data_IF_840625768507
#
_entry.id   IF_840625768507
#
_cell.length_a   1.000
_cell.length_b   1.000
_cell.length_c   1.000
_cell.angle_alpha   90.00
_cell.angle_beta   90.00
_cell.angle_gamma   90.00
#
_symmetry.space_group_name_H-M   'P 1'
#
loop_
_entity.id
_entity.type
_entity.pdbx_description
1 polymer ?
#
# COMPACT_ATOMS: atom_id res chain seq x y z
N UNK A 1 79.97 -20.53 0.84
CA UNK A 1 78.65 -20.47 -0.90
C UNK A 1 77.48 -20.88 0.12
N UNK A 2 76.97 -20.17 -0.04
CA UNK A 2 75.12 -20.30 0.73
C UNK A 2 73.85 -19.87 -0.15
N UNK A 3 73.51 -20.88 -0.59
CA UNK A 3 72.61 -20.70 -1.54
C UNK A 3 70.81 -20.38 -0.86
N UNK A 4 70.87 -19.07 -1.13
CA UNK A 4 69.45 -18.47 -0.48
C UNK A 4 67.89 -18.71 -1.60
N UNK A 5 66.97 -19.89 -0.83
CA UNK A 5 65.84 -20.20 -1.12
C UNK A 5 64.67 -19.10 -1.22
N UNK A 6 64.54 -18.37 -2.50
CA UNK A 6 63.26 -17.32 -2.75
C UNK A 6 62.31 -18.24 -2.59
N UNK A 7 61.45 -18.56 -1.73
CA UNK A 7 59.73 -18.44 -1.19
C UNK A 7 59.17 -17.63 -2.45
N UNK A 8 58.45 -17.66 -3.17
CA UNK A 8 57.55 -17.15 -3.95
C UNK A 8 56.10 -17.33 -3.18
N UNK A 9 55.36 -16.19 -2.44
CA UNK A 9 54.56 -16.48 -1.87
C UNK A 9 53.33 -16.06 -3.27
N UNK A 10 52.47 -17.09 -3.68
CA UNK A 10 50.80 -16.73 -4.52
C UNK A 10 50.11 -16.68 -4.08
N UNK A 11 49.70 -15.31 -4.23
CA UNK A 11 48.43 -14.71 -3.47
C UNK A 11 47.32 -15.08 -4.73
N UNK A 12 46.29 -15.72 -4.18
CA UNK A 12 45.16 -16.08 -4.57
C UNK A 12 44.02 -15.32 -4.14
N UNK A 13 43.87 -14.20 -5.23
CA UNK A 13 42.50 -13.02 -5.27
C UNK A 13 41.82 -13.99 -5.55
N UNK A 14 40.64 -14.36 -4.72
CA UNK A 14 39.30 -14.98 -4.60
C UNK A 14 38.44 -13.93 -5.35
N UNK A 15 38.60 -13.60 -6.45
CA UNK A 15 37.28 -12.96 -7.44
C UNK A 15 35.94 -13.22 -6.66
N UNK A 16 35.29 -13.39 -6.04
CA UNK A 16 33.85 -13.41 -5.76
C UNK A 16 32.92 -13.02 -6.71
N UNK A 17 32.43 -13.77 -7.48
CA UNK A 17 31.63 -13.38 -8.58
C UNK A 17 30.17 -13.26 -7.69
N UNK A 18 30.02 -12.20 -7.68
CA UNK A 18 28.22 -12.13 -7.02
C UNK A 18 27.53 -12.45 -8.08
N UNK A 19 26.96 -13.49 -8.11
CA UNK A 19 26.01 -13.92 -8.85
C UNK A 19 24.62 -12.92 -8.70
N UNK A 20 24.57 -11.88 -9.36
CA UNK A 20 23.35 -10.87 -8.92
C UNK A 20 22.60 -11.66 -9.94
N UNK A 21 21.15 -11.78 -9.06
CA UNK A 21 20.08 -12.51 -9.72
C UNK A 21 19.43 -11.12 -9.86
N UNK A 22 19.48 -10.76 -11.44
CA UNK A 22 18.62 -9.48 -12.27
C UNK A 22 17.77 -9.20 -11.25
N UNK A 23 17.17 -9.00 -10.52
CA UNK A 23 15.92 -8.89 -9.95
C UNK A 23 14.79 -8.16 -11.08
N UNK A 24 13.84 -8.47 -11.33
CA UNK A 24 12.80 -8.27 -12.49
C UNK A 24 12.47 -6.88 -12.09
N UNK A 25 12.84 -6.60 -13.16
CA UNK A 25 12.56 -4.75 -13.56
C UNK A 25 10.82 -4.67 -13.85
N UNK A 26 10.44 -3.57 -13.53
CA UNK A 26 8.62 -3.09 -13.87
C UNK A 26 9.06 -1.51 -14.51
N UNK A 27 8.83 -1.75 -15.80
CA UNK A 27 9.29 -0.64 -16.49
C UNK A 27 7.44 0.43 -16.68
N UNK A 28 6.17 0.01 -16.47
CA UNK A 28 5.49 0.01 -16.33
C UNK A 28 4.17 -0.28 -15.39
N UNK A 29 3.21 0.55 -14.64
CA UNK A 29 1.73 -0.04 -13.84
C UNK A 29 1.24 -1.06 -15.20
N UNK A 30 0.91 -0.85 -15.68
CA UNK A 30 0.30 -1.63 -17.31
C UNK A 30 0.63 -3.21 -17.04
N UNK A 31 -0.56 -3.65 -16.67
CA UNK A 31 -0.42 -5.29 -16.60
C UNK A 31 -0.03 -5.93 -14.89
N UNK A 32 0.22 -4.45 -13.96
CA UNK A 32 0.57 -5.29 -12.10
C UNK A 32 -1.15 -5.04 -11.86
N UNK A 33 -1.47 -5.86 -10.78
CA UNK A 33 -2.45 -5.76 -9.57
C UNK A 33 -1.95 -5.30 -8.62
N UNK A 34 -1.61 -4.67 -7.78
CA UNK A 34 -0.67 -3.74 -6.86
C UNK A 34 -1.88 -3.46 -5.36
N UNK A 35 -1.54 -3.31 -4.31
CA UNK A 35 -2.33 -3.03 -3.40
C UNK A 35 -1.19 -2.05 -3.01
N UNK A 36 -1.80 -1.12 -1.79
CA UNK A 36 -1.45 -0.10 -0.87
C UNK A 36 -0.70 -0.92 0.35
N UNK A 37 0.12 -0.33 0.90
CA UNK A 37 0.73 -0.80 1.88
C UNK A 37 0.90 0.20 3.04
N UNK A 38 0.56 0.46 4.39
CA UNK A 38 0.60 1.04 5.66
C UNK A 38 1.82 0.58 6.14
N UNK A 39 2.07 -0.46 6.47
CA UNK A 39 3.21 -0.35 6.89
C UNK A 39 3.46 -0.01 8.56
N UNK A 40 2.70 1.45 9.30
CA UNK A 40 2.77 1.38 10.56
C UNK A 40 2.48 1.18 12.01
N UNK A 41 2.40 -0.32 11.81
CA UNK A 41 1.84 -0.59 12.81
C UNK A 41 3.35 -0.88 13.56
N UNK A 42 3.52 -0.04 15.30
CA UNK A 42 4.35 -0.86 16.37
C UNK A 42 3.96 -1.74 16.99
N UNK A 43 4.68 -2.25 17.75
CA UNK A 43 4.77 -3.00 19.02
C UNK A 43 5.66 -2.62 19.61
N UNK A 44 5.71 -2.31 21.00
CA UNK A 44 6.70 -1.98 22.14
C UNK A 44 7.72 -3.22 22.06
N UNK A 45 9.22 -2.85 22.22
CA UNK A 45 10.55 -3.48 22.23
C UNK A 45 10.83 -3.53 20.63
N UNK A 46 9.86 -3.39 19.76
CA UNK A 46 10.33 -3.59 18.20
C UNK A 46 11.64 -2.72 17.27
N UNK A 47 11.83 -2.04 18.81
CA UNK A 47 12.93 -1.08 18.18
C UNK A 47 12.83 0.44 17.67
N UNK A 48 11.00 0.47 17.41
CA UNK A 48 11.12 1.78 17.04
C UNK A 48 10.43 2.82 18.09
N UNK A 49 10.36 2.75 19.24
CA UNK A 49 10.08 3.35 20.30
C UNK A 49 8.88 3.67 20.18
N UNK A 50 8.03 3.07 19.41
CA UNK A 50 6.27 4.16 19.12
C UNK A 50 5.54 3.15 20.03
N UNK A 51 5.69 1.66 20.80
CA UNK A 51 4.70 1.00 21.07
C UNK A 51 3.75 0.91 20.61
N UNK A 52 1.98 0.25 20.85
CA UNK A 52 1.38 -0.03 20.21
C UNK A 52 0.58 1.05 19.16
N UNK A 53 1.94 1.42 18.04
CA UNK A 53 1.36 2.84 17.60
C UNK A 53 0.26 1.64 16.53
N UNK A 54 -0.76 3.08 15.77
CA UNK A 54 -1.93 2.25 14.72
C UNK A 54 -2.57 1.22 15.24
N UNK A 55 -1.86 -0.01 16.45
CA UNK A 55 -3.23 -0.85 16.93
C UNK A 55 -3.54 -0.22 18.60
N UNK A 56 -3.02 0.76 19.01
CA UNK A 56 -3.83 0.97 19.97
C UNK A 56 -5.05 2.08 20.01
N UNK A 57 -5.76 2.28 20.55
CA UNK A 57 -7.20 3.06 20.84
C UNK A 57 -6.91 3.91 21.31
N UNK A 58 -8.06 4.94 21.48
CA UNK A 58 -7.93 6.41 22.54
C UNK A 58 -7.23 5.94 23.50
N UNK A 59 -7.49 5.20 24.47
CA UNK A 59 -7.10 4.64 25.36
C UNK A 59 -6.01 3.72 25.85
N UNK A 60 -5.21 3.61 25.00
CA UNK A 60 -4.23 2.44 24.85
C UNK A 60 -4.71 1.46 24.24
N UNK A 61 -3.87 0.11 24.40
CA UNK A 61 -3.82 -0.64 23.70
C UNK A 61 -4.51 -1.68 24.50
N UNK A 62 -5.84 -2.20 25.36
CA UNK A 62 -6.51 -3.17 25.88
C UNK A 62 -7.47 -3.32 25.44
N UNK A 63 -8.32 -4.30 25.89
CA UNK A 63 -9.82 -4.72 25.65
C UNK A 63 -10.90 -3.25 26.01
N UNK A 64 -11.32 -3.61 25.04
CA UNK A 64 -12.37 -2.22 25.24
C UNK A 64 -11.76 -0.60 24.29
N UNK A 65 -10.18 -0.81 23.91
CA UNK A 65 -9.63 0.84 23.91
C UNK A 65 -8.60 -0.63 22.46
N UNK A 66 -8.77 -0.38 21.24
CA UNK A 66 -7.88 -1.20 20.09
C UNK A 66 -8.59 -0.10 19.11
N UNK A 67 -7.36 -0.10 17.93
CA UNK A 67 -7.90 0.65 16.50
C UNK A 67 -8.33 -0.34 15.78
N UNK A 68 -7.86 -1.75 15.70
CA UNK A 68 -7.95 -2.84 14.87
C UNK A 68 -9.08 -3.30 14.99
N UNK A 69 -9.66 -3.57 13.62
CA UNK A 69 -11.06 -4.45 13.52
C UNK A 69 -10.61 -6.16 13.38
N UNK A 70 -9.92 -6.37 12.26
CA UNK A 70 -9.04 -7.48 11.87
C UNK A 70 -8.33 -8.16 12.81
N UNK A 71 -8.17 -9.49 13.55
CA UNK A 71 -7.07 -9.84 13.98
C UNK A 71 -6.26 -10.72 12.40
N UNK A 72 -4.58 -10.92 12.60
CA UNK A 72 -3.56 -11.11 11.61
C UNK A 72 -3.37 -12.67 11.83
N UNK A 73 -3.39 -13.63 10.58
CA UNK A 73 -2.82 -14.88 10.91
C UNK A 73 -1.84 -15.36 11.00
N UNK A 74 -1.12 -15.14 12.30
CA UNK A 74 0.01 -15.04 12.76
C UNK A 74 0.82 -16.06 12.63
N UNK A 75 -0.06 -16.82 12.33
CA UNK A 75 0.85 -18.80 11.95
C UNK A 75 2.34 -18.23 10.81
N UNK A 76 2.82 -17.92 10.24
CA UNK A 76 4.09 -17.73 9.54
C UNK A 76 4.60 -16.48 9.69
N UNK A 77 4.52 -15.87 10.97
CA UNK A 77 5.43 -15.06 11.37
C UNK A 77 6.39 -15.33 12.14
N UNK A 78 8.05 -14.96 11.81
CA UNK A 78 8.97 -15.43 12.53
C UNK A 78 9.03 -14.50 14.29
N UNK A 79 8.69 -13.34 14.43
CA UNK A 79 8.84 -12.45 15.17
C UNK A 79 7.67 -12.30 15.80
N UNK A 80 6.53 -12.00 16.84
CA UNK A 80 5.55 -11.66 17.41
C UNK A 80 5.68 -10.85 18.99
N UNK A 81 4.82 -10.32 19.28
CA UNK A 81 4.62 -9.59 20.27
C UNK A 81 3.41 -9.88 21.41
N UNK A 82 3.85 -9.98 22.68
CA UNK A 82 2.82 -10.42 23.25
C UNK A 82 1.64 -9.18 23.63
N UNK A 83 0.49 -9.55 23.58
CA UNK A 83 -0.65 -7.85 23.73
C UNK A 83 -1.37 -8.62 24.81
N UNK A 84 -2.27 -7.63 25.16
CA UNK A 84 -2.95 -7.39 26.64
C UNK A 84 -4.53 -8.73 25.80
N UNK A 85 -4.78 -9.43 25.05
CA UNK A 85 -5.86 -10.02 24.71
C UNK A 85 -5.25 -11.25 25.01
N UNK A 86 -6.58 -11.82 25.58
CA UNK A 86 -6.29 -13.57 25.30
C UNK A 86 -7.38 -14.29 24.06
N UNK A 87 -7.40 -15.37 24.27
CA UNK A 87 -7.79 -16.17 23.31
C UNK A 87 -8.96 -17.14 24.84
N UNK A 88 -9.79 -18.05 24.26
CA UNK A 88 -10.56 -18.60 24.97
C UNK A 88 -10.05 -19.49 25.87
N UNK A 89 -8.79 -20.45 25.49
CA UNK A 89 -8.38 -21.09 25.73
C UNK A 89 -7.13 -20.17 26.86
N UNK A 90 -7.26 -18.94 27.22
CA UNK A 90 -6.32 -18.62 28.11
C UNK A 90 -4.69 -18.16 27.18
N UNK A 91 -4.67 -18.67 25.89
CA UNK A 91 -3.05 -18.04 25.15
C UNK A 91 -3.49 -16.84 24.85
N UNK A 92 -2.12 -16.17 25.29
CA UNK A 92 -1.91 -14.73 25.00
C UNK A 92 -1.79 -14.80 23.48
N UNK A 93 -3.00 -13.31 22.69
CA UNK A 93 -2.80 -12.89 21.57
C UNK A 93 -1.41 -12.55 21.45
N UNK A 94 -1.01 -12.82 19.82
CA UNK A 94 0.25 -11.50 19.68
C UNK A 94 0.27 -11.24 18.21
N UNK A 95 1.19 -10.12 18.45
CA UNK A 95 0.75 -9.61 16.82
C UNK A 95 2.51 -8.89 16.47
N UNK A 96 2.57 -9.34 14.82
CA UNK A 96 3.71 -8.50 14.34
C UNK A 96 3.99 -6.81 14.49
N UNK A 97 5.42 -6.31 14.11
CA UNK A 97 5.70 -5.25 13.28
C UNK A 97 6.62 -5.28 12.24
N UNK A 98 6.00 -4.20 11.18
CA UNK A 98 6.32 -4.85 10.22
C UNK A 98 8.05 -3.50 10.04
N UNK A 99 8.27 -2.97 11.16
CA UNK A 99 9.28 -2.43 11.65
C UNK A 99 10.39 -3.78 11.88
N UNK A 100 10.30 -5.18 11.80
CA UNK A 100 11.10 -6.11 12.21
C UNK A 100 10.96 -6.79 10.57
N UNK A 101 12.27 -7.15 9.63
CA UNK A 101 12.33 -7.35 8.51
C UNK A 101 11.32 -8.10 8.19
N UNK A 102 11.89 -9.40 9.30
CA UNK A 102 11.18 -10.92 8.76
C UNK A 102 9.49 -10.77 8.76
N UNK A 103 8.86 -9.75 8.95
CA UNK A 103 7.55 -9.57 8.87
C UNK A 103 7.09 -8.64 7.24
N UNK A 104 7.59 -7.52 6.89
CA UNK A 104 7.89 -7.66 5.62
C UNK A 104 8.25 -8.64 4.78
N UNK A 105 9.23 -9.06 5.31
CA UNK A 105 9.75 -10.51 4.08
C UNK A 105 8.50 -11.54 4.40
N UNK A 106 8.05 -11.91 5.50
CA UNK A 106 6.49 -12.72 4.70
C UNK A 106 5.82 -11.70 4.05
N UNK A 107 5.53 -11.21 4.14
CA UNK A 107 4.35 -10.10 3.48
C UNK A 107 4.86 -10.18 1.80
N UNK A 108 5.89 -9.80 1.36
CA UNK A 108 6.29 -10.14 0.13
C UNK A 108 6.84 -11.47 -0.54
N UNK A 109 6.50 -12.53 0.50
CA UNK A 109 6.68 -13.71 0.37
C UNK A 109 5.06 -14.37 -0.43
N UNK A 110 4.35 -13.55 0.72
CA UNK A 110 3.06 -14.21 0.00
C UNK A 110 2.43 -13.26 -0.79
N UNK A 111 2.79 -11.94 -1.26
CA UNK A 111 2.81 -11.26 -2.84
C UNK A 111 3.19 -12.51 -4.17
N UNK A 112 4.34 -13.12 -3.89
CA UNK A 112 5.04 -13.94 -4.59
C UNK A 112 4.33 -15.03 -4.50
N UNK A 113 3.36 -15.57 -3.75
CA UNK A 113 2.93 -17.01 -3.33
C UNK A 113 1.56 -17.03 -4.22
N UNK A 114 1.29 -16.10 -3.91
CA UNK A 114 -0.29 -15.84 -4.22
C UNK A 114 -0.24 -15.22 -5.57
N UNK A 115 0.33 -14.73 -6.04
CA UNK A 115 0.74 -13.47 -7.34
C UNK A 115 0.22 -12.17 -7.61
N UNK A 116 0.10 -11.32 -6.52
CA UNK A 116 -0.03 -9.86 -6.37
C UNK A 116 1.57 -9.82 -6.61
N UNK A 117 1.24 -8.34 -7.60
CA UNK A 117 2.36 -8.24 -8.72
C UNK A 117 3.40 -7.33 -7.21
N UNK A 118 2.92 -6.44 -6.45
CA UNK A 118 3.65 -5.65 -5.90
C UNK A 118 2.88 -4.65 -4.94
N UNK A 119 3.43 -3.57 -4.44
CA UNK A 119 2.86 -2.86 -3.49
C UNK A 119 3.34 -1.32 -3.71
N UNK A 120 2.00 -0.50 -2.99
CA UNK A 120 2.63 1.02 -3.14
C UNK A 120 2.62 0.84 -1.56
N UNK A 121 3.70 1.53 -1.14
CA UNK A 121 4.32 2.03 0.17
C UNK A 121 4.00 3.44 0.55
N UNK A 122 2.89 3.06 1.79
CA UNK A 122 2.27 4.50 1.93
C UNK A 122 3.36 5.45 2.99
N UNK A 123 3.56 6.60 2.66
CA UNK A 123 4.01 7.59 3.04
C UNK A 123 3.53 8.86 3.79
N UNK A 124 2.92 8.86 4.88
CA UNK A 124 1.98 10.29 5.21
C UNK A 124 3.36 11.24 5.95
N UNK A 125 2.76 12.41 4.49
CA UNK A 125 4.02 13.77 4.92
C UNK A 125 3.91 14.03 6.23
N UNK A 126 2.80 13.93 7.21
CA UNK A 126 2.63 14.04 8.43
C UNK A 126 3.53 13.47 9.62
N UNK A 127 3.31 12.09 8.84
CA UNK A 127 4.88 11.57 9.84
C UNK A 127 6.00 11.04 9.60
N UNK A 128 6.52 11.81 8.00
CA UNK A 128 8.13 11.81 7.84
C UNK A 128 8.22 13.31 7.93
N UNK A 129 7.72 14.16 8.53
CA UNK A 129 7.48 15.30 8.58
C UNK A 129 8.34 15.47 10.69
N UNK A 130 8.20 14.01 10.94
CA UNK A 130 8.54 14.19 12.46
C UNK A 130 9.53 13.08 12.66
N UNK A 131 10.56 13.30 13.70
CA UNK A 131 12.03 12.54 13.72
C UNK A 131 11.76 10.59 13.94
N UNK A 132 10.58 10.56 14.62
CA UNK A 132 10.34 9.18 15.16
C UNK A 132 9.42 8.71 13.84
N UNK A 133 8.38 8.89 13.40
CA UNK A 133 8.00 8.82 12.09
C UNK A 133 8.82 8.37 10.89
N UNK A 134 9.25 9.53 10.63
CA UNK A 134 10.32 9.33 9.60
C UNK A 134 11.25 7.80 9.85
N UNK A 135 12.04 8.02 10.92
CA UNK A 135 12.75 6.77 11.04
C UNK A 135 11.86 5.69 10.97
N UNK A 136 10.78 5.26 11.17
CA UNK A 136 9.81 4.45 11.59
C UNK A 136 9.79 4.29 10.04
N UNK A 137 9.20 5.02 9.19
CA UNK A 137 8.64 4.55 7.47
C UNK A 137 10.03 4.65 6.79
N UNK A 138 11.25 5.24 7.23
CA UNK A 138 12.45 4.66 6.37
C UNK A 138 12.83 3.41 6.34
N UNK A 139 12.79 2.85 7.71
CA UNK A 139 13.38 1.49 8.12
C UNK A 139 12.08 -0.07 7.39
N UNK A 140 10.70 0.70 7.29
CA UNK A 140 9.99 -0.04 6.83
C UNK A 140 9.84 -0.09 5.25
N UNK A 141 10.23 0.69 4.68
CA UNK A 141 10.43 1.32 3.00
C UNK A 141 11.76 0.58 2.42
N UNK A 142 12.81 0.24 3.38
CA UNK A 142 14.03 0.01 3.27
C UNK A 142 13.70 -1.92 3.04
N UNK A 143 13.62 -2.18 4.41
CA UNK A 143 12.38 -3.67 4.20
C UNK A 143 11.86 -3.93 3.20
N UNK A 144 11.11 -3.02 2.84
CA UNK A 144 10.50 -3.29 1.59
C UNK A 144 11.13 -3.52 0.15
N UNK A 145 11.68 -2.80 -0.04
CA UNK A 145 12.99 -2.35 -1.19
C UNK A 145 13.52 -3.41 -1.42
N UNK A 146 13.91 -4.28 -0.09
CA UNK A 146 14.92 -5.32 0.27
C UNK A 146 14.54 -6.45 -0.24
N UNK A 147 12.74 -6.76 0.21
CA UNK A 147 12.04 -8.30 -0.21
C UNK A 147 11.67 -7.92 -1.04
N UNK A 148 10.93 -6.98 -2.08
CA UNK A 148 11.41 -6.19 -3.27
C UNK A 148 11.75 -7.12 -4.26
N UNK A 149 12.98 -6.47 -4.56
CA UNK A 149 14.04 -7.06 -4.79
C UNK A 149 14.36 -8.67 -4.89
N UNK A 150 14.22 -9.12 -3.30
CA UNK A 150 14.25 -10.71 -3.31
C UNK A 150 13.47 -11.55 -3.38
N UNK A 151 12.20 -10.98 -4.04
CA UNK A 151 10.75 -11.88 -4.50
C UNK A 151 10.21 -11.60 -5.61
N UNK A 152 11.15 -10.59 -6.37
CA UNK A 152 10.39 -9.95 -7.47
C UNK A 152 8.99 -8.90 -7.67
N UNK A 153 9.07 -8.59 -6.34
CA UNK A 153 7.73 -7.68 -6.63
C UNK A 153 8.27 -6.21 -6.59
N UNK A 154 6.88 -5.55 -7.27
CA UNK A 154 6.98 -3.81 -7.59
C UNK A 154 6.98 -3.35 -6.26
N UNK A 155 7.75 -2.46 -6.14
CA UNK A 155 7.65 -0.88 -5.00
C UNK A 155 7.00 -0.04 -5.69
N UNK A 156 6.21 0.81 -5.32
CA UNK A 156 6.33 2.52 -5.49
C UNK A 156 6.24 3.23 -4.12
N UNK A 157 6.46 4.23 -3.96
CA UNK A 157 6.21 4.92 -3.10
C UNK A 157 4.83 6.12 -3.09
N UNK A 158 3.99 6.18 -1.84
CA UNK A 158 2.15 6.50 -2.08
C UNK A 158 2.20 7.64 -1.20
N UNK A 159 2.44 8.80 -1.19
CA UNK A 159 2.30 10.21 -0.36
C UNK A 159 1.13 10.32 -0.38
N UNK A 160 0.44 10.40 1.07
CA UNK A 160 -0.90 10.71 1.65
C UNK A 160 -0.74 11.98 2.47
N UNK A 161 -1.37 12.70 2.12
CA UNK A 161 -1.55 14.27 2.24
C UNK A 161 -2.65 14.57 3.54
N UNK A 162 -2.93 13.34 3.84
CA UNK A 162 -4.02 13.59 4.96
C UNK A 162 -3.71 14.89 6.14
N UNK A 163 -4.37 15.13 6.91
CA UNK A 163 -3.50 16.34 7.88
C UNK A 163 -2.91 17.61 7.59
N UNK A 164 -2.52 17.77 6.77
CA UNK A 164 -1.20 18.52 6.00
C UNK A 164 -1.92 19.74 5.66
N UNK A 165 -0.97 21.08 6.09
CA UNK A 165 -1.32 22.04 5.64
C UNK A 165 -0.64 22.84 4.48
N UNK A 166 -0.49 24.16 4.06
CA UNK A 166 -0.16 24.83 3.22
C UNK A 166 1.11 24.05 2.83
N UNK A 167 2.63 24.26 3.78
CA UNK A 167 3.63 23.68 3.46
C UNK A 167 3.99 21.82 3.28
N UNK A 168 2.72 21.44 2.53
CA UNK A 168 2.67 19.96 2.46
C UNK A 168 3.59 19.75 1.24
N UNK A 169 3.77 20.64 0.16
CA UNK A 169 4.39 20.69 -1.10
C UNK A 169 5.98 20.38 -0.96
N UNK A 170 6.55 21.73 0.44
CA UNK A 170 7.64 21.37 0.70
C UNK A 170 8.40 20.67 1.31
N UNK A 171 7.71 19.95 2.21
CA UNK A 171 7.98 18.65 3.08
C UNK A 171 8.19 17.50 2.09
N UNK A 172 6.89 17.54 0.97
CA UNK A 172 6.75 16.11 0.10
C UNK A 172 8.04 15.96 -0.90
N UNK A 173 8.25 17.22 -0.98
CA UNK A 173 9.54 17.65 -2.00
C UNK A 173 10.75 16.93 -1.11
N UNK A 174 11.18 17.91 -0.49
CA UNK A 174 12.39 17.34 0.45
C UNK A 174 12.54 15.90 1.32
N UNK A 175 11.46 15.38 1.25
CA UNK A 175 11.38 13.75 1.72
C UNK A 175 11.39 12.90 0.60
N UNK A 176 10.86 13.02 -0.74
CA UNK A 176 11.42 12.35 -1.96
C UNK A 176 12.79 12.69 -2.18
N UNK A 177 13.20 13.80 -2.42
CA UNK A 177 14.83 14.11 -2.82
C UNK A 177 15.22 12.96 -1.41
N UNK A 178 15.15 13.27 -0.75
CA UNK A 178 15.87 11.84 0.19
C UNK A 178 15.60 11.11 0.22
N UNK A 179 14.58 10.10 -0.22
CA UNK A 179 14.33 8.50 -0.42
C UNK A 179 14.82 8.34 -1.94
N UNK A 180 15.27 9.56 -2.99
CA UNK A 180 15.64 9.25 -4.02
C UNK A 180 17.01 9.04 -4.22
N UNK A 181 17.76 9.66 -3.78
CA UNK A 181 19.39 9.14 -3.14
C UNK A 181 19.35 8.34 -2.57
N UNK A 182 18.60 7.87 -1.37
CA UNK A 182 18.91 6.88 -0.61
C UNK A 182 18.41 5.32 -1.40
N UNK A 183 17.70 5.25 -2.22
CA UNK A 183 16.56 4.26 -2.23
C UNK A 183 17.70 4.22 -4.15
N UNK A 184 18.27 4.99 -4.36
CA UNK A 184 18.38 4.99 -6.02
C UNK A 184 17.05 4.77 -6.77
N UNK A 185 16.25 5.64 -6.85
CA UNK A 185 15.07 5.62 -7.31
C UNK A 185 15.06 5.73 -8.85
N UNK A 186 15.73 6.92 -9.78
CA UNK A 186 15.97 7.07 -10.76
C UNK A 186 17.00 6.27 -11.32
N UNK A 187 17.37 4.94 -10.89
CA UNK A 187 18.34 4.11 -11.49
C UNK A 187 17.81 2.96 -11.33
N UNK A 188 17.19 2.42 -12.22
CA UNK A 188 16.72 1.24 -12.47
C UNK A 188 17.61 -0.21 -12.36
N UNK A 189 18.88 -0.03 -12.77
CA UNK A 189 19.91 -0.69 -12.61
C UNK A 189 20.43 -1.22 -10.48
N UNK A 190 20.21 0.29 -10.25
CA UNK A 190 20.36 -0.33 -8.27
C UNK A 190 19.50 -0.71 -8.17
N UNK A 191 17.97 -0.40 -8.59
CA UNK A 191 16.98 -0.92 -7.79
C UNK A 191 15.75 -1.19 -8.50
N UNK A 192 15.86 -2.37 -9.29
CA UNK A 192 15.04 -3.10 -10.16
C UNK A 192 13.91 -3.05 -9.86
N UNK A 193 13.21 -3.39 -8.59
CA UNK A 193 11.94 -3.61 -7.79
C UNK A 193 10.99 -2.20 -8.17
N UNK A 194 12.19 -0.80 -7.97
CA UNK A 194 11.19 0.22 -7.87
C UNK A 194 10.04 0.51 -9.37
N UNK A 195 8.85 0.74 -8.94
CA UNK A 195 8.05 0.78 -10.26
C UNK A 195 8.77 2.13 -11.15
N UNK A 196 8.65 1.91 -12.27
CA UNK A 196 8.55 2.69 -13.42
C UNK A 196 7.33 3.27 -13.96
N UNK A 197 7.09 3.89 -14.51
CA UNK A 197 5.88 4.17 -15.65
C UNK A 197 6.43 5.28 -17.03
N UNK A 198 6.32 4.96 -18.16
CA UNK A 198 6.69 5.99 -19.45
C UNK A 198 8.14 6.40 -19.57
N UNK A 199 8.89 5.26 -18.72
CA UNK A 199 10.45 5.57 -18.76
C UNK A 199 11.20 6.18 -17.64
N UNK A 200 9.89 6.57 -16.44
CA UNK A 200 10.19 7.57 -15.29
C UNK A 200 10.27 6.61 -14.03
N UNK A 201 10.46 6.85 -12.78
CA UNK A 201 10.29 6.12 -11.70
C UNK A 201 8.87 6.96 -11.28
N UNK A 202 8.14 5.95 -10.99
CA UNK A 202 6.65 6.66 -10.36
C UNK A 202 6.31 7.07 -8.54
N UNK A 203 5.59 7.84 -8.87
CA UNK A 203 5.89 8.66 -7.63
C UNK A 203 3.95 8.69 -7.55
N UNK A 204 2.97 8.37 -6.31
CA UNK A 204 1.53 8.17 -6.17
C UNK A 204 1.31 9.68 -5.02
N UNK A 205 0.51 10.22 -5.39
CA UNK A 205 0.46 11.15 -4.42
C UNK A 205 -1.25 11.40 -4.25
N UNK A 206 -1.82 10.51 -2.56
CA UNK A 206 -3.03 10.44 -2.76
C UNK A 206 -3.59 11.75 -1.72
N UNK A 207 -4.94 12.46 -2.19
CA UNK A 207 -5.20 13.62 -1.21
C UNK A 207 -5.54 14.62 -1.91
N UNK A 208 -5.53 14.80 -3.34
CA UNK A 208 -5.72 16.24 -4.52
C UNK A 208 -7.13 16.43 -4.74
N UNK A 209 -7.85 17.42 -4.39
CA UNK A 209 -9.05 17.77 -4.90
C UNK A 209 -10.05 17.26 -3.96
N UNK A 210 -10.00 16.60 -2.92
CA UNK A 210 -10.80 16.42 -2.05
C UNK A 210 -11.86 17.59 -1.20
N UNK A 211 -13.16 17.56 -1.22
CA UNK A 211 -13.45 18.71 -0.30
C UNK A 211 -13.79 18.55 1.50
N UNK A 212 -13.26 17.70 1.62
CA UNK A 212 -12.73 17.73 3.19
C UNK A 212 -12.95 18.44 3.97
N UNK A 213 -12.73 19.86 3.96
CA UNK A 213 -11.69 20.47 4.30
C UNK A 213 -10.67 20.69 4.88
N UNK A 214 -9.73 20.19 4.04
CA UNK A 214 -8.23 20.40 4.22
C UNK A 214 -7.43 21.84 4.30
N UNK A 215 -6.37 21.70 4.98
CA UNK A 215 -5.87 22.82 5.21
C UNK A 215 -4.98 23.32 3.89
N UNK A 216 -4.87 22.45 2.92
CA UNK A 216 -4.03 22.73 1.62
C UNK A 216 -5.04 22.62 0.95
N UNK A 217 -5.01 23.22 -0.78
CA UNK A 217 -5.89 23.02 -1.75
C UNK A 217 -5.04 23.11 -3.09
N UNK A 218 -5.79 23.58 -4.24
CA UNK A 218 -5.40 23.15 -5.35
C UNK A 218 -3.77 23.50 -5.67
N UNK A 219 -3.21 24.96 -5.02
CA UNK A 219 -2.46 25.35 -4.99
C UNK A 219 -1.51 24.74 -4.97
N UNK A 220 -1.05 24.00 -3.51
CA UNK A 220 -0.28 23.00 -3.13
C UNK A 220 -0.53 21.87 -3.76
N UNK A 221 -1.73 21.40 -4.21
CA UNK A 221 -1.27 20.38 -5.60
C UNK A 221 -0.93 20.56 -6.34
N UNK A 222 -0.58 21.86 -7.40
CA UNK A 222 -0.37 22.18 -8.24
C UNK A 222 1.26 22.09 -8.06
N UNK A 223 1.72 23.22 -6.73
CA UNK A 223 3.09 22.87 -6.60
C UNK A 223 3.77 21.72 -6.66
N UNK A 224 3.17 20.44 -5.96
CA UNK A 224 3.41 18.96 -5.53
C UNK A 224 3.40 18.43 -7.14
N UNK A 225 2.93 18.74 -7.53
CA UNK A 225 3.30 17.64 -9.47
C UNK A 225 3.88 18.61 -9.87
N UNK A 226 3.82 19.88 -10.32
CA UNK A 226 5.12 20.49 -10.91
C UNK A 226 6.54 20.47 -10.27
N UNK A 227 6.79 20.02 -9.00
CA UNK A 227 7.75 20.13 -8.42
C UNK A 227 8.69 18.39 -8.67
N UNK A 228 7.48 17.47 -8.73
CA UNK A 228 7.63 15.78 -9.26
C UNK A 228 8.28 16.08 -10.42
N UNK A 229 7.30 17.17 -11.60
CA UNK A 229 7.85 16.40 -12.62
C UNK A 229 9.00 17.31 -13.17
N UNK A 230 9.25 18.36 -12.84
CA UNK A 230 10.90 18.97 -12.49
C UNK A 230 12.15 18.02 -12.19
N UNK A 231 11.38 17.25 -11.03
CA UNK A 231 12.25 15.78 -10.67
C UNK A 231 12.37 15.07 -11.64
N UNK A 232 11.64 14.94 -12.83
CA UNK A 232 11.81 13.51 -13.79
C UNK A 232 10.79 12.14 -13.41
N UNK A 233 9.85 12.30 -12.35
CA UNK A 233 9.17 11.65 -11.89
C UNK A 233 7.86 11.36 -12.76
N UNK A 234 7.34 10.05 -13.26
CA UNK A 234 5.83 10.10 -13.77
C UNK A 234 5.23 10.09 -12.68
N UNK A 235 3.71 10.57 -12.71
CA UNK A 235 3.08 10.96 -11.41
C UNK A 235 1.47 10.04 -11.72
N UNK A 236 1.38 9.23 -10.44
CA UNK A 236 0.19 8.85 -9.89
C UNK A 236 -0.82 9.48 -9.29
N UNK A 237 -2.08 9.83 -9.43
CA UNK A 237 -2.97 10.85 -8.24
C UNK A 237 -4.15 10.17 -8.04
N UNK A 238 -4.22 10.37 -6.54
CA UNK A 238 -5.18 9.54 -5.83
C UNK A 238 -6.32 10.79 -5.72
N UNK A 239 -7.43 10.62 -6.51
CA UNK A 239 -8.29 11.87 -6.31
C UNK A 239 -9.85 11.74 -5.58
N UNK A 240 -10.63 12.40 -5.43
CA UNK A 240 -12.25 11.80 -4.91
C UNK A 240 -12.10 11.30 -6.34
N UNK A 241 -13.96 10.68 -5.55
CA UNK A 241 -14.66 9.74 -6.43
C UNK A 241 -15.29 10.72 -7.42
N UNK A 242 -15.86 11.69 -7.54
CA UNK A 242 -16.70 12.57 -7.97
C UNK A 242 -15.44 13.58 -8.53
N UNK A 243 -14.28 13.47 -8.91
CA UNK A 243 -13.59 14.14 -9.39
C UNK A 243 -13.82 14.83 -10.98
N UNK A 244 -14.41 14.19 -12.19
CA UNK A 244 -14.90 14.43 -13.00
C UNK A 244 -15.90 15.48 -13.06
N UNK A 245 -17.13 15.10 -12.11
CA UNK A 245 -17.99 15.78 -11.95
C UNK A 245 -17.88 17.09 -11.31
N UNK A 246 -17.05 16.92 -10.48
CA UNK A 246 -16.79 18.35 -9.34
C UNK A 246 -17.41 18.52 -8.24
N UNK A 247 -17.98 17.43 -7.81
CA UNK A 247 -18.92 17.68 -6.83
C UNK A 247 -18.85 16.37 -5.48
N UNK A 248 -19.89 16.64 -4.56
CA UNK A 248 -19.97 15.99 -3.27
C UNK A 248 -18.79 15.57 -2.59
N UNK A 249 -17.87 14.79 -2.77
CA UNK A 249 -16.37 14.71 -2.27
C UNK A 249 -15.25 15.20 -2.45
N UNK A 250 -15.60 16.15 -4.01
CA UNK A 250 -14.63 17.03 -4.62
C UNK A 250 -14.83 18.18 -4.85
N UNK A 251 -13.30 18.97 -4.50
CA UNK A 251 -13.26 20.53 -4.84
C UNK A 251 -14.14 20.94 -6.30
N UNK A 252 -15.02 21.76 -6.16
CA UNK A 252 -16.22 22.14 -7.57
C UNK A 252 -15.01 23.32 -7.98
N UNK A 253 -13.75 22.91 -7.79
CA UNK A 253 -13.02 23.79 -9.16
C UNK A 253 -12.22 23.38 -9.90
N UNK A 254 -13.01 23.94 -11.58
CA UNK A 254 -12.07 23.13 -12.29
C UNK A 254 -10.32 23.36 -12.56
N UNK A 255 -9.46 23.77 -11.81
CA UNK A 255 -8.53 23.87 -11.60
C UNK A 255 -7.95 22.22 -11.15
N UNK A 256 -8.57 21.68 -10.68
CA UNK A 256 -8.49 20.10 -10.32
C UNK A 256 -7.79 19.66 -12.12
N UNK A 257 -9.36 19.81 -13.05
CA UNK A 257 -9.24 19.05 -14.43
C UNK A 257 -7.52 19.74 -14.91
N UNK A 258 -6.86 20.99 -14.55
CA UNK A 258 -6.09 21.35 -15.42
C UNK A 258 -4.15 20.30 -14.17
N UNK A 259 -4.74 20.19 -13.07
CA UNK A 259 -3.97 19.31 -12.50
C UNK A 259 -3.62 18.32 -13.02
N UNK A 260 -4.75 17.60 -12.85
CA UNK A 260 -4.78 15.89 -13.53
C UNK A 260 -4.86 15.82 -14.41
N UNK A 261 -4.82 16.64 -15.81
CA UNK A 261 -4.37 16.61 -17.12
C UNK A 261 -2.34 16.75 -16.65
N UNK A 262 -1.94 16.70 -15.70
CA UNK A 262 -0.58 16.84 -15.43
C UNK A 262 0.11 15.74 -15.46
N UNK A 263 -0.98 15.00 -14.40
CA UNK A 263 -0.53 13.10 -14.36
C UNK A 263 -0.02 12.17 -15.51
N UNK A 264 0.22 10.97 -14.94
CA UNK A 264 0.09 9.75 -16.14
C UNK A 264 -0.28 8.79 -15.96
N UNK A 265 -1.10 8.94 -14.78
CA UNK A 265 -2.13 7.48 -14.17
C UNK A 265 -2.97 8.68 -13.28
N UNK A 266 -3.73 8.08 -13.51
CA UNK A 266 -5.72 8.61 -12.53
C UNK A 266 -6.22 7.36 -11.59
N UNK A 267 -6.01 7.52 -10.04
CA UNK A 267 -6.79 6.79 -9.39
C UNK A 267 -7.84 7.36 -8.23
N UNK A 268 -9.14 7.50 -8.37
CA UNK A 268 -10.23 7.46 -7.82
C UNK A 268 -10.41 6.58 -6.69
N UNK A 269 -10.91 7.30 -5.38
CA UNK A 269 -10.81 6.42 -4.74
C UNK A 269 -12.09 6.40 -3.98
N UNK A 270 -11.78 5.38 -4.22
CA UNK A 270 -13.55 4.42 -4.01
C UNK A 270 -13.49 4.34 -2.25
N UNK A 271 -13.20 3.35 -1.36
CA UNK A 271 -13.01 3.34 -0.46
C UNK A 271 -14.25 4.22 1.07
N UNK A 272 -15.38 3.26 1.21
CA UNK A 272 -16.04 3.46 2.04
C UNK A 272 -17.64 3.95 1.11
N UNK A 273 -17.47 4.26 -0.05
CA UNK A 273 -18.18 4.96 -0.89
C UNK A 273 -19.86 3.87 -1.71
N UNK A 274 -19.52 2.91 -1.50
CA UNK A 274 -20.43 2.13 -2.23
C UNK A 274 -20.36 0.20 -1.01
N UNK A 275 -21.27 -0.55 -1.29
CA UNK A 275 -21.46 -1.38 -0.74
C UNK A 275 -21.74 -2.31 -1.51
N UNK A 276 -21.93 -3.62 -1.76
CA UNK A 276 -22.18 -4.95 -2.61
C UNK A 276 -23.67 -4.22 -3.41
N UNK A 277 -24.64 -3.62 -2.64
CA UNK A 277 -26.09 -3.35 -2.74
C UNK A 277 -25.75 -2.34 -3.91
N UNK A 278 -25.19 -1.23 -3.33
CA UNK A 278 -25.00 -0.14 -4.23
C UNK A 278 -24.11 0.18 -5.22
N UNK A 279 -23.21 -0.96 -5.37
CA UNK A 279 -21.94 -0.76 -6.05
C UNK A 279 -22.65 -0.90 -7.53
N UNK A 280 -23.95 -1.32 -8.36
CA UNK A 280 -24.02 -1.77 -9.72
C UNK A 280 -24.99 -0.43 -10.20
N UNK A 281 -25.30 0.59 -9.13
CA UNK A 281 -25.39 2.03 -9.78
C UNK A 281 -24.35 3.07 -9.44
N UNK A 282 -23.17 2.04 -8.80
CA UNK A 282 -22.12 2.98 -8.74
C UNK A 282 -21.36 3.23 -9.93
N UNK A 283 -21.05 1.36 -10.20
CA UNK A 283 -19.49 1.07 -11.18
C UNK A 283 -20.06 1.88 -12.58
N UNK A 284 -20.85 2.60 -12.83
CA UNK A 284 -21.65 2.96 -14.20
C UNK A 284 -19.67 4.13 -14.17
N UNK A 285 -19.29 5.10 -13.18
CA UNK A 285 -18.45 5.51 -13.11
C UNK A 285 -17.30 5.40 -13.76
N UNK A 286 -16.52 4.16 -13.90
CA UNK A 286 -15.31 3.54 -13.91
C UNK A 286 -14.67 3.44 -15.65
N UNK A 287 -16.13 3.56 -16.43
CA UNK A 287 -16.15 3.27 -18.11
C UNK A 287 -15.67 4.58 -18.13
N UNK A 288 -16.78 5.66 -17.71
CA UNK A 288 -16.60 7.17 -18.16
C UNK A 288 -15.38 7.71 -17.68
N UNK A 289 -14.98 7.40 -16.73
CA UNK A 289 -13.61 7.71 -16.03
C UNK A 289 -12.84 7.39 -17.21
N UNK A 290 -12.91 6.15 -17.45
CA UNK A 290 -11.19 5.09 -18.62
C UNK A 290 -11.82 6.15 -20.21
N UNK A 291 -12.80 6.72 -20.15
CA UNK A 291 -13.11 7.63 -21.75
C UNK A 291 -12.25 9.05 -21.62
N UNK A 292 -12.65 9.77 -20.19
CA UNK A 292 -12.41 10.88 -20.20
C UNK A 292 -10.35 11.06 -20.10
N UNK A 293 -10.03 9.53 -19.40
CA UNK A 293 -8.71 9.48 -19.28
C UNK A 293 -7.81 9.38 -20.71
N UNK A 294 -8.29 8.55 -21.39
CA UNK A 294 -8.24 8.06 -22.92
C UNK A 294 -8.15 9.49 -23.54
N UNK A 295 -9.40 10.26 -23.49
CA UNK A 295 -9.11 11.63 -24.17
C UNK A 295 -8.20 12.68 -23.92
N UNK A 296 -7.26 12.51 -22.42
CA UNK A 296 -6.33 13.29 -22.34
C UNK A 296 -5.34 12.53 -22.09
N UNK A 297 -4.64 11.18 -23.17
CA UNK A 297 -3.54 10.34 -22.90
C UNK A 297 -3.27 10.27 -21.10
N UNK A 298 -4.11 9.89 -20.80
CA UNK A 298 -3.54 9.24 -19.05
C UNK A 298 -4.47 8.05 -18.42
N UNK A 299 -3.19 7.43 -18.14
CA UNK A 299 -3.67 6.31 -18.20
C UNK A 299 -4.62 6.01 -16.25
N UNK A 300 -5.20 4.91 -16.68
CA UNK A 300 -6.29 4.83 -15.50
C UNK A 300 -6.17 3.57 -14.82
N UNK A 301 -6.50 3.70 -13.52
CA UNK A 301 -6.30 2.88 -12.66
C UNK A 301 -7.37 2.32 -11.39
N UNK A 302 -8.31 1.95 -12.07
CA UNK A 302 -9.26 1.22 -10.70
C UNK A 302 -9.05 0.94 -9.65
N UNK A 303 -10.01 1.07 -8.59
CA UNK A 303 -9.52 0.61 -7.07
C UNK A 303 -10.34 0.04 -6.53
N UNK A 304 -10.05 -1.26 -6.20
CA UNK A 304 -11.31 -2.34 -5.83
C UNK A 304 -10.64 -2.68 -3.96
N UNK A 305 -11.81 -3.28 -3.36
CA UNK A 305 -11.36 -3.26 -2.28
C UNK A 305 -12.41 -4.10 -1.43
N UNK A 306 -11.86 -5.22 -0.03
CA UNK A 306 -12.55 -5.78 0.00
C UNK A 306 -13.95 -6.06 1.12
N UNK A 307 -13.87 -4.87 1.83
CA UNK A 307 -15.22 -4.83 2.41
C UNK A 307 -14.24 -3.23 3.33
N UNK A 308 -14.99 -2.71 4.51
CA UNK A 308 -14.56 -1.74 5.35
C UNK A 308 -15.07 -1.77 6.91
N UNK A 309 -14.19 -1.21 7.79
CA UNK A 309 -14.77 -1.38 9.28
C UNK A 309 -14.34 -0.08 9.55
N UNK A 310 -14.87 0.69 10.26
CA UNK A 310 -14.69 1.68 11.76
C UNK A 310 -15.17 1.46 12.71
N UNK A 311 -15.71 0.21 12.76
CA UNK A 311 -16.25 -0.21 14.30
C UNK A 311 -14.99 -0.55 15.61
N UNK A 312 -13.97 -0.05 15.44
CA UNK A 312 -13.33 -0.08 16.87
C UNK A 312 -12.04 1.41 16.38
N UNK A 313 -12.05 2.06 15.42
CA UNK A 313 -11.37 3.35 15.41
C UNK A 313 -12.30 4.52 15.60
N UNK A 314 -13.27 4.25 15.35
CA UNK A 314 -14.51 5.88 15.25
C UNK A 314 -15.46 5.16 16.58
N UNK A 315 -15.52 6.36 17.52
CA UNK A 315 -16.56 6.24 18.57
C UNK A 315 -18.07 7.18 18.37
N UNK A 316 -19.04 6.69 18.66
CA UNK A 316 -19.70 5.60 18.65
C UNK A 316 -19.46 4.40 17.84
N UNK A 317 -19.17 3.09 18.10
CA UNK A 317 -18.79 2.04 17.30
C UNK A 317 -19.61 1.46 16.49
N UNK A 318 -20.84 2.08 16.05
CA UNK A 318 -21.91 2.54 15.04
C UNK A 318 -21.20 2.58 13.79
N UNK A 319 -20.14 3.28 13.27
CA UNK A 319 -19.63 3.60 12.29
C UNK A 319 -19.56 2.75 11.05
N UNK A 320 -19.57 3.38 10.34
CA UNK A 320 -20.09 2.88 8.40
C UNK A 320 -19.00 1.15 8.28
N UNK A 321 -19.84 0.36 8.39
CA UNK A 321 -19.53 -0.88 7.92
C UNK A 321 -19.44 -1.42 7.17
N UNK A 322 -18.85 -2.16 6.06
CA UNK A 322 -18.66 -2.59 4.51
C UNK A 322 -18.83 -4.15 4.77
N UNK A 323 -20.01 -4.96 4.97
CA UNK A 323 -19.44 -6.45 5.13
C UNK A 323 -18.20 -7.13 3.86
N UNK A 324 -17.50 -7.76 3.87
CA UNK A 324 -16.73 -8.58 3.02
C UNK A 324 -17.57 -9.93 2.39
N UNK A 325 -18.42 -10.37 2.75
CA UNK A 325 -19.18 -11.42 2.16
C UNK A 325 -18.44 -12.53 1.31
N UNK A 326 -17.51 -13.04 2.68
CA UNK A 326 -16.40 -14.14 1.93
C UNK A 326 -15.81 -13.64 0.83
N UNK A 327 -15.70 -12.60 0.28
CA UNK A 327 -15.10 -12.35 -0.69
C UNK A 327 -15.53 -12.15 -2.12
N UNK A 328 -17.49 -12.06 -1.99
CA UNK A 328 -18.09 -11.51 -3.02
C UNK A 328 -18.27 -10.76 -3.25
N UNK A 329 -18.23 -9.47 -2.45
CA UNK A 329 -18.31 -8.07 -3.34
C UNK A 329 -16.91 -7.78 -3.53
N UNK A 330 -15.74 -8.23 -2.91
CA UNK A 330 -14.33 -7.90 -3.67
C UNK A 330 -14.39 -8.44 -5.15
N UNK A 331 -14.78 -9.70 -5.23
CA UNK A 331 -14.49 -10.45 -6.19
C UNK A 331 -15.45 -9.59 -7.61
N UNK A 332 -16.79 -9.14 -7.16
CA UNK A 332 -17.48 -8.50 -7.92
C UNK A 332 -16.88 -6.70 -8.99
N UNK A 333 -16.20 -6.44 -7.74
CA UNK A 333 -15.18 -4.92 -8.50
C UNK A 333 -14.29 -5.60 -8.91
N UNK A 334 -13.06 -6.37 -8.74
CA UNK A 334 -12.11 -6.69 -9.73
C UNK A 334 -12.58 -7.33 -11.19
N UNK A 335 -13.86 -8.41 -10.95
CA UNK A 335 -14.58 -8.75 -12.70
C UNK A 335 -14.64 -7.68 -13.37
N UNK A 336 -15.97 -6.83 -12.16
CA UNK A 336 -16.27 -5.56 -13.61
C UNK A 336 -15.23 -4.95 -13.83
N UNK A 337 -14.29 -4.35 -13.41
CA UNK A 337 -13.06 -3.36 -13.82
C UNK A 337 -12.23 -4.32 -14.89
N UNK A 338 -12.22 -5.57 -14.71
CA UNK A 338 -11.45 -6.50 -15.99
C UNK A 338 -12.60 -6.46 -17.28
N UNK A 339 -13.44 -6.85 -17.13
CA UNK A 339 -14.20 -6.47 -17.60
C UNK A 339 -14.31 -4.87 -18.64
N UNK A 340 -14.54 -4.08 -17.78
CA UNK A 340 -14.40 -2.49 -18.56
C UNK A 340 -13.56 -2.50 -19.50
N UNK A 341 -12.27 -3.11 -19.40
CA UNK A 341 -11.24 -3.24 -19.88
C UNK A 341 -9.96 -2.51 -19.37
N UNK A 342 -9.80 -2.36 -17.79
CA UNK A 342 -9.14 -1.91 -17.02
C UNK A 342 -7.15 -2.66 -17.36
N UNK A 343 -6.37 -1.59 -17.36
CA UNK A 343 -4.90 -2.34 -17.76
C UNK A 343 -4.31 -2.52 -16.74
N UNK A 344 -4.30 -2.32 -15.46
CA UNK A 344 -3.94 -1.69 -14.07
C UNK A 344 -4.67 -2.22 -13.04
N UNK A 345 -4.61 -2.21 -12.15
CA UNK A 345 -5.60 -2.19 -10.43
C UNK A 345 -4.91 -2.08 -9.34
N UNK A 346 -5.11 -1.22 -8.81
CA UNK A 346 -5.06 -0.78 -7.46
C UNK A 346 -6.00 -1.52 -6.29
N UNK A 347 -5.41 -2.09 -5.04
CA UNK A 347 -6.13 -2.67 -4.09
C UNK A 347 -6.38 -1.76 -3.22
N UNK A 348 -6.75 -1.11 -2.05
CA UNK A 348 -7.23 -1.09 -1.25
C UNK A 348 -7.78 -1.71 0.47
N UNK A 349 -6.68 -2.24 1.24
CA UNK A 349 -5.06 -2.46 1.09
C UNK A 349 -4.49 -4.03 1.71
N UNK A 350 -3.36 -3.59 1.40
CA UNK A 350 -2.71 -5.46 2.06
C UNK A 350 -2.50 -5.41 3.48
N UNK A 351 -2.72 -4.70 3.98
CA UNK A 351 -2.17 -4.56 5.39
C UNK A 351 -3.20 -4.02 6.48
N UNK A 352 -4.72 -3.38 5.67
CA UNK A 352 -4.88 -2.04 6.95
C UNK A 352 -5.74 -3.11 7.83
N UNK A 353 -5.62 -3.18 8.75
CA UNK A 353 -6.73 -4.13 9.43
C UNK A 353 -7.66 -3.20 10.65
N UNK A 354 -7.46 -2.11 11.09
CA UNK A 354 -7.89 -0.58 11.33
C UNK A 354 -9.13 0.27 10.49
N UNK A 355 -8.67 -0.14 9.83
CA UNK A 355 -10.29 -0.23 8.44
C UNK A 355 -10.63 -1.12 7.59
N UNK A 356 -10.50 -2.61 8.49
CA UNK A 356 -11.27 -3.49 7.93
C UNK A 356 -11.21 -4.03 6.20
N UNK A 357 -10.11 -3.63 5.54
CA UNK A 357 -9.67 -3.36 4.01
C UNK A 357 -8.36 -4.21 3.84
N UNK A 358 -7.95 -5.01 4.55
CA UNK A 358 -6.87 -5.40 4.64
C UNK A 358 -7.10 -7.01 3.86
N UNK A 359 -6.22 -7.05 3.04
CA UNK A 359 -6.77 -8.60 1.97
C UNK A 359 -5.41 -9.41 2.61
N UNK A 360 -4.22 -9.34 2.94
CA UNK A 360 -3.54 -10.29 3.77
C UNK A 360 -4.08 -11.27 4.42
N UNK A 361 -3.33 -12.14 5.30
CA UNK A 361 -3.96 -13.31 6.20
C UNK A 361 -4.56 -12.58 7.40
N UNK A 362 -5.79 -13.25 7.41
CA UNK A 362 -6.07 -12.29 8.68
C UNK A 362 -7.36 -14.01 9.42
N UNK A 363 -6.91 -14.11 10.47
CA UNK A 363 -7.39 -15.20 11.37
C UNK A 363 -9.20 -15.13 11.52
N UNK A 364 -9.30 -16.51 11.30
CA UNK A 364 -11.10 -16.73 11.98
C UNK A 364 -11.17 -16.47 13.43
N UNK A 365 -9.89 -17.49 13.96
CA UNK A 365 -10.14 -17.30 15.64
C UNK A 365 -9.49 -15.97 16.14
N UNK A 366 -9.92 -15.17 16.71
CA UNK A 366 -9.82 -13.71 17.18
C UNK A 366 -10.10 -14.10 18.92
N UNK A 367 -9.73 -12.81 19.91
CA UNK A 367 -8.66 -13.09 20.47
C UNK A 367 -10.40 -12.29 21.39
N UNK A 368 -11.26 -13.56 22.32
CA UNK A 368 -12.22 -13.21 22.73
C UNK A 368 -12.81 -13.42 24.24
N UNK A 369 -11.86 -13.92 24.91
CA UNK A 369 -11.82 -14.30 26.57
C UNK A 369 -11.88 -13.26 27.39
N UNK A 370 -11.05 -12.05 26.55
CA UNK A 370 -11.44 -10.94 27.44
C UNK A 370 -12.34 -9.77 27.07
N UNK A 371 -13.45 -9.43 28.27
CA UNK A 371 -14.31 -8.58 27.72
C UNK A 371 -13.91 -6.95 27.41
N UNK A 372 -15.21 -6.48 26.58
CA UNK A 372 -14.65 -5.74 25.66
C UNK A 372 -13.72 -5.72 24.05
N UNK A 373 -13.59 -6.68 24.06
CA UNK A 373 -12.97 -7.29 22.51
C UNK A 373 -14.23 -7.45 21.32
N UNK A 374 -13.74 -6.70 20.35
CA UNK A 374 -14.44 -6.50 19.62
C UNK A 374 -14.20 -6.87 17.77
N UNK A 375 -13.33 -7.96 17.87
CA UNK A 375 -12.37 -8.27 16.43
C UNK A 375 -13.33 -8.63 15.72
N UNK A 376 -13.19 -8.55 14.37
CA UNK A 376 -14.04 -9.37 13.73
C UNK A 376 -13.28 -10.64 12.63
N UNK A 377 -14.00 -11.83 13.30
CA UNK A 377 -13.19 -12.71 12.72
C UNK A 377 -13.80 -12.89 11.04
N UNK A 378 -12.30 -14.30 10.28
CA UNK A 378 -12.76 -13.85 8.95
C UNK A 378 -14.19 -15.32 8.45
N UNK A 379 -14.67 -14.99 7.58
CA UNK A 379 -15.42 -14.80 7.48
C UNK A 379 -15.62 -17.19 7.38
N UNK A 380 -16.78 -17.58 7.53
CA UNK A 380 -17.06 -18.67 7.44
C UNK A 380 -16.76 -19.75 6.28
N UNK A 381 -16.07 -20.71 6.20
CA UNK A 381 -16.09 -21.45 5.17
C UNK A 381 -14.45 -20.83 3.71
N UNK A 382 -13.78 -20.13 4.26
CA UNK A 382 -12.58 -19.19 3.68
C UNK A 382 -11.55 -19.61 4.16
N UNK A 383 -10.57 -19.66 3.80
CA UNK A 383 -8.97 -19.76 3.94
C UNK A 383 -8.91 -18.50 4.88
N UNK A 384 -7.67 -18.43 5.54
CA UNK A 384 -6.66 -16.68 5.73
C UNK A 384 -6.17 -16.14 4.89
N UNK A 385 -5.76 -17.13 3.50
CA UNK A 385 -5.39 -16.57 2.19
C UNK A 385 -5.99 -16.06 1.30
N UNK A 386 -7.56 -16.09 1.76
CA UNK A 386 -8.61 -16.35 0.86
C UNK A 386 -8.39 -14.66 -0.01
N UNK A 387 -8.39 -13.60 0.10
CA UNK A 387 -8.24 -12.32 -0.41
C UNK A 387 -6.62 -12.27 -1.13
N UNK A 388 -5.88 -12.80 -0.81
CA UNK A 388 -4.49 -13.00 -1.36
C UNK A 388 -5.02 -13.88 -2.88
N UNK A 389 -5.88 -14.62 -2.85
CA UNK A 389 -5.93 -15.78 -3.96
C UNK A 389 -6.74 -15.07 -4.97
N UNK A 390 -7.73 -13.75 -3.95
CA UNK A 390 -8.68 -13.52 -5.21
C UNK A 390 -7.71 -12.05 -6.04
N UNK A 391 -6.94 -11.79 -5.44
CA UNK A 391 -6.09 -10.66 -6.29
C UNK A 391 -4.72 -11.17 -7.42
N UNK A 392 -4.54 -12.58 -6.18
CA UNK A 392 -3.55 -13.02 -8.01
C UNK A 392 -4.29 -13.77 -8.81
N UNK A 393 -5.64 -14.09 -8.61
CA UNK A 393 -6.40 -14.89 -9.88
C UNK A 393 -6.88 -13.03 -10.50
N UNK A 394 -7.29 -12.04 -10.14
CA UNK A 394 -7.23 -11.24 -11.09
C UNK A 394 -5.77 -10.43 -11.82
N UNK A 395 -4.90 -10.76 -10.96
CA UNK A 395 -3.45 -10.05 -11.38
C UNK A 395 -3.25 -11.23 -12.74
N UNK A 396 -3.18 -12.57 -12.84
CA UNK A 396 -3.37 -13.97 -14.03
C UNK A 396 -4.53 -13.48 -15.22
N UNK A 397 -5.81 -13.09 -14.42
CA UNK A 397 -7.20 -12.53 -15.35
C UNK A 397 -6.42 -11.20 -16.18
N UNK A 398 -6.00 -10.21 -15.74
CA UNK A 398 -4.94 -8.82 -16.31
C UNK A 398 -4.56 -9.07 -17.02
N UNK A 399 -3.30 -9.91 -16.97
CA UNK A 399 -2.18 -9.82 -17.76
C UNK A 399 -2.51 -10.98 -19.39
N UNK A 400 -4.04 -11.65 -19.06
CA UNK A 400 -4.25 -12.37 -20.17
C UNK A 400 -5.29 -11.84 -21.21
N UNK A 401 -6.09 -11.19 -20.47
CA UNK A 401 -6.70 -10.10 -21.06
C UNK A 401 -5.85 -8.74 -22.20
N UNK A 402 -4.34 -8.39 -21.62
CA UNK A 402 -3.82 -7.98 -22.29
C UNK A 402 -2.97 -8.12 -23.22
N UNK A 403 -2.91 -9.66 -23.27
CA UNK A 403 -2.37 -10.22 -24.51
C UNK A 403 -2.98 -10.91 -25.36
N UNK A 404 -4.50 -10.42 -25.49
CA UNK A 404 -5.62 -11.05 -26.27
C UNK A 404 -5.66 -9.51 -27.08
N UNK A 405 -5.37 -8.54 -26.28
CA UNK A 405 -5.88 -6.88 -27.22
C UNK A 405 -4.19 -6.78 -28.36
N UNK A 406 -3.58 -7.27 -27.83
CA UNK A 406 -2.16 -7.01 -28.91
C UNK A 406 -2.20 -8.34 -30.26
#
# INVERSE_FOLDING_TARGET
>A
MSRGIIRTTFVAIAACMAIGTEGKTYDSYRGLVTAGYQGWFNAPDDGAGRGWYHYRGRDGFRPGSTNVDLWPDVSEYEKLYDTPFTFDDGTVARLPSPYDYSTVDTHFRWMKKYGLDGVFMQRFVGEVSNPSGKRHFNQVLDHAMRAANKYGRAVCIMYDLSGQDKRVAERLLADIDEVSRTHSLMDHGRNPSYLHHNGRPLVVVWGVGFSDRRKYGLDEAQAIVSGLRERGYSIMLGVPTYWRQLRDDTEPDPRLHDIIRQCDILMPWFVGRYDERSYPAFRHLIPEDMAWCREHDIDYAPLCFPGFSWRNMHYPREATHIPRHAGSFFRMQLDYCLESGAEMLYIAMFDEIDEGTAIFKTARRVPTATPGSTFVPLDEGIGSDHYLKLAGRAAKRLKKNLKRRR
#
